data_IF_695270890837
#
_entry.id   IF_695270890837
#
_cell.length_a   1.000
_cell.length_b   1.000
_cell.length_c   1.000
_cell.angle_alpha   90.00
_cell.angle_beta   90.00
_cell.angle_gamma   90.00
#
_symmetry.space_group_name_H-M   'P 1'
#
loop_
_entity.id
_entity.type
_entity.pdbx_description
1 polymer ?
#
# COMPACT_ATOMS: atom_id res chain seq x y z
N UNK A 1 -4.36 -26.31 9.72
CA UNK A 1 -4.03 -25.17 10.20
C UNK A 1 -4.19 -24.09 10.99
N UNK A 2 -5.47 -23.64 10.90
CA UNK A 2 -5.95 -22.16 11.50
C UNK A 2 -6.65 -22.87 12.98
N UNK A 3 -6.50 -24.52 13.26
CA UNK A 3 -7.27 -24.90 14.33
C UNK A 3 -5.49 -24.98 15.20
N UNK A 4 -4.63 -25.20 14.50
CA UNK A 4 -3.40 -25.34 14.97
C UNK A 4 -2.67 -23.72 15.57
N UNK A 5 -2.89 -22.64 14.64
CA UNK A 5 -2.79 -21.48 14.92
C UNK A 5 -3.39 -20.76 16.38
N UNK A 6 -4.82 -21.21 16.27
CA UNK A 6 -5.40 -20.91 16.99
C UNK A 6 -5.32 -21.30 18.59
N UNK A 7 -3.97 -22.54 18.97
CA UNK A 7 -3.74 -23.12 20.10
C UNK A 7 -1.99 -22.72 20.33
N UNK A 8 -1.63 -21.80 19.80
CA UNK A 8 -0.81 -20.81 19.90
C UNK A 8 -0.44 -19.86 20.90
N UNK A 9 0.57 -19.33 21.23
CA UNK A 9 0.13 -18.03 22.41
C UNK A 9 0.54 -17.11 22.27
N UNK A 10 0.27 -15.94 22.08
CA UNK A 10 0.16 -14.52 22.26
C UNK A 10 1.74 -14.04 21.35
N UNK A 11 2.77 -14.52 22.82
CA UNK A 11 4.17 -14.81 22.09
C UNK A 11 4.75 -15.65 20.63
N UNK A 12 4.34 -16.73 20.66
CA UNK A 12 4.51 -17.62 19.79
C UNK A 12 3.70 -17.07 18.16
N UNK A 13 3.25 -16.71 18.60
CA UNK A 13 2.21 -15.48 17.22
C UNK A 13 2.64 -14.16 16.67
N UNK A 14 3.12 -13.94 17.75
CA UNK A 14 4.10 -12.30 17.97
C UNK A 14 5.57 -12.62 17.52
N UNK A 15 5.98 -13.66 17.26
CA UNK A 15 7.36 -14.45 16.81
C UNK A 15 7.18 -14.64 15.57
N UNK A 16 6.58 -15.44 15.42
CA UNK A 16 6.03 -15.75 13.65
C UNK A 16 5.74 -14.42 12.85
N UNK A 17 5.02 -13.43 13.93
CA UNK A 17 4.64 -11.90 12.67
C UNK A 17 5.98 -11.17 12.62
N UNK A 18 6.63 -11.38 13.41
CA UNK A 18 8.11 -10.52 13.58
C UNK A 18 9.32 -11.12 12.21
N UNK A 19 8.87 -12.23 12.39
CA UNK A 19 9.90 -13.64 11.30
C UNK A 19 9.12 -13.20 9.65
N UNK A 20 7.91 -13.21 9.83
CA UNK A 20 7.17 -12.55 8.51
C UNK A 20 7.64 -11.42 7.95
N UNK A 21 8.26 -10.13 8.67
CA UNK A 21 8.56 -9.20 8.42
C UNK A 21 7.11 -8.29 7.86
N UNK A 22 6.22 -8.36 8.67
CA UNK A 22 4.84 -7.65 8.39
C UNK A 22 4.53 -6.57 8.51
N UNK A 23 5.56 -5.51 8.75
CA UNK A 23 5.58 -4.28 8.56
C UNK A 23 6.81 -3.22 7.54
N UNK A 24 7.11 -4.14 7.76
CA UNK A 24 8.63 -4.04 6.53
C UNK A 24 7.97 -3.76 5.09
N UNK A 25 8.20 -3.16 4.29
CA UNK A 25 8.54 -3.11 2.70
C UNK A 25 10.03 -3.43 2.78
N UNK A 26 10.58 -5.05 2.26
CA UNK A 26 11.58 -5.48 2.31
C UNK A 26 11.65 -5.73 0.42
N UNK A 27 12.38 -4.58 0.01
CA UNK A 27 13.00 -4.02 -1.36
C UNK A 27 13.60 -5.14 -2.18
N UNK A 28 14.54 -6.33 -1.31
CA UNK A 28 15.27 -6.89 -1.33
C UNK A 28 15.19 -8.46 -2.06
N UNK A 29 14.01 -8.76 -1.90
CA UNK A 29 13.73 -9.98 -2.00
C UNK A 29 12.27 -9.69 -3.08
N UNK A 30 11.90 -11.22 -3.42
CA UNK A 30 10.72 -11.34 -4.79
C UNK A 30 10.08 -10.04 -4.46
N UNK A 31 9.69 -9.26 -5.54
CA UNK A 31 8.21 -7.96 -5.13
C UNK A 31 7.29 -8.86 -4.83
N UNK A 32 7.12 -10.13 -5.72
CA UNK A 32 6.30 -10.84 -5.43
C UNK A 32 5.34 -11.27 -3.89
N UNK A 33 6.92 -11.60 -3.28
CA UNK A 33 7.00 -12.34 -1.70
C UNK A 33 6.69 -10.84 -0.91
N UNK A 34 6.94 -9.60 -1.01
CA UNK A 34 6.91 -8.53 0.28
C UNK A 34 5.31 -8.29 0.64
N UNK A 35 5.18 -9.18 1.57
CA UNK A 35 3.97 -8.71 2.44
C UNK A 35 4.10 -7.49 3.20
N UNK A 36 3.36 -6.09 2.32
CA UNK A 36 3.14 -5.37 3.07
C UNK A 36 1.88 -5.67 4.06
N UNK A 37 1.90 -5.38 4.88
CA UNK A 37 0.30 -5.90 5.76
C UNK A 37 -0.60 -6.47 5.24
N UNK A 38 -1.06 -8.00 5.73
CA UNK A 38 -2.06 -8.11 5.34
C UNK A 38 -2.96 -7.77 4.46
N UNK A 39 -2.37 -8.14 2.89
CA UNK A 39 -3.77 -7.08 1.77
C UNK A 39 -5.01 -8.06 1.88
N UNK A 40 -5.65 -7.39 1.69
CA UNK A 40 -7.55 -7.45 1.58
C UNK A 40 -7.60 -8.51 0.76
N UNK A 41 -8.07 -9.74 1.43
CA UNK A 41 -7.95 -10.67 0.50
C UNK A 41 -9.86 -10.63 -0.02
N UNK A 42 -9.74 -11.13 -1.35
CA UNK A 42 -11.26 -11.47 -2.20
C UNK A 42 -12.37 -12.46 -1.09
N UNK A 43 -12.94 -12.28 0.00
CA UNK A 43 -13.51 -13.45 0.74
C UNK A 43 -14.82 -13.57 0.49
N UNK A 44 -15.36 -13.08 -0.64
CA UNK A 44 -17.27 -12.60 -1.09
C UNK A 44 -17.94 -12.67 -0.41
N UNK A 45 -17.90 -12.39 0.75
CA UNK A 45 -18.57 -11.40 1.98
C UNK A 45 -18.61 -10.81 2.19
N UNK A 46 -17.59 -9.83 2.31
CA UNK A 46 -17.42 -8.51 2.69
C UNK A 46 -16.84 -7.69 1.30
N UNK A 47 -15.79 -8.39 0.55
CA UNK A 47 -15.24 -8.19 -0.36
C UNK A 47 -15.77 -9.45 -2.08
N UNK A 48 -16.83 -9.14 -2.44
CA UNK A 48 -17.59 -9.72 -3.28
C UNK A 48 -16.38 -10.43 -4.84
N UNK A 49 -15.68 -9.02 -4.77
CA UNK A 49 -14.95 -8.74 -6.19
C UNK A 49 -13.64 -8.17 -5.77
N UNK A 50 -12.58 -7.76 -6.68
CA UNK A 50 -11.87 -7.41 -6.70
C UNK A 50 -12.37 -5.60 -6.76
N UNK A 51 -11.75 -4.63 -6.01
CA UNK A 51 -11.91 -3.28 -5.78
C UNK A 51 -11.97 -2.43 -7.20
N UNK A 52 -11.30 -2.76 -7.90
CA UNK A 52 -11.55 -2.34 -9.74
C UNK A 52 -12.49 -2.56 -10.27
N UNK A 53 -12.93 -3.82 -9.67
CA UNK A 53 -14.25 -4.09 -10.54
C UNK A 53 -15.82 -4.08 -10.20
N UNK A 54 -15.85 -3.49 -8.48
CA UNK A 54 -16.77 -3.01 -7.99
C UNK A 54 -16.93 -1.54 -7.96
N UNK A 55 -15.67 -0.82 -8.33
CA UNK A 55 -15.70 0.51 -8.73
C UNK A 55 -16.12 0.66 -10.12
N UNK A 56 -16.09 -0.78 -11.09
CA UNK A 56 -16.32 -0.25 -12.71
C UNK A 56 -17.60 -0.42 -12.50
N UNK A 57 -18.21 -1.40 -11.78
CA UNK A 57 -19.92 -1.57 -11.27
C UNK A 57 -20.81 -0.73 -11.18
N UNK A 58 -19.65 0.18 -10.33
CA UNK A 58 -20.40 1.16 -9.91
C UNK A 58 -21.74 0.34 -8.38
N UNK A 59 -21.15 -0.51 -7.89
CA UNK A 59 -22.21 -1.65 -6.86
C UNK A 59 -21.70 -1.08 -5.60
N UNK A 60 -21.97 -0.22 -5.03
CA UNK A 60 -21.02 0.43 -3.71
C UNK A 60 -22.13 1.86 -3.25
N UNK A 61 -22.25 1.98 -2.03
CA UNK A 61 -23.12 2.79 -1.26
C UNK A 61 -22.83 3.83 -2.12
N UNK A 62 -23.45 5.15 -2.65
CA UNK A 62 -22.99 6.38 -2.87
C UNK A 62 -23.57 7.93 -2.31
N UNK A 63 -22.77 7.36 -0.81
CA UNK A 63 -23.15 7.94 0.04
C UNK A 63 -21.75 9.35 0.00
N UNK A 64 -22.07 10.47 0.63
CA UNK A 64 -21.09 11.61 0.88
C UNK A 64 -19.66 11.08 1.18
N UNK A 65 -18.83 10.99 0.37
CA UNK A 65 -17.53 10.58 0.58
C UNK A 65 -16.46 11.44 0.51
N UNK A 66 -15.71 11.87 1.36
CA UNK A 66 -14.16 12.84 1.43
C UNK A 66 -12.94 11.73 1.00
N UNK A 67 -12.37 12.36 0.16
CA UNK A 67 -10.60 11.74 0.12
C UNK A 67 -10.51 12.59 0.52
N UNK A 68 -9.26 12.74 0.84
CA UNK A 68 -7.49 13.68 1.11
C UNK A 68 -6.54 13.22 1.18
N UNK A 69 -5.72 13.53 0.56
CA UNK A 69 -4.24 12.77 0.65
C UNK A 69 -3.10 14.84 1.26
N UNK A 70 -2.09 13.98 1.91
CA UNK A 70 -1.06 14.72 2.71
C UNK A 70 0.08 14.99 1.75
N UNK A 71 0.77 15.92 1.58
CA UNK A 71 1.42 16.72 0.55
C UNK A 71 2.85 15.37 0.99
N UNK A 72 2.90 14.97 1.96
CA UNK A 72 4.24 14.01 2.66
C UNK A 72 3.80 12.94 2.96
N UNK A 73 3.11 12.06 2.09
CA UNK A 73 2.20 10.49 2.75
C UNK A 73 3.09 9.62 3.77
N UNK A 74 4.15 9.55 2.78
CA UNK A 74 5.18 9.07 3.40
C UNK A 74 6.71 9.53 3.71
N UNK A 75 6.71 10.85 4.54
CA UNK A 75 7.37 11.70 5.09
C UNK A 75 7.71 10.95 6.81
N UNK A 76 7.50 10.97 7.07
CA UNK A 76 7.88 10.22 8.22
C UNK A 76 6.99 9.11 9.13
N UNK A 77 5.65 8.93 8.86
CA UNK A 77 5.36 7.57 9.79
C UNK A 77 5.55 5.90 9.08
N UNK A 78 6.45 6.24 7.39
CA UNK A 78 6.99 4.73 6.99
C UNK A 78 7.83 5.18 7.24
N UNK A 79 8.96 4.23 8.28
CA UNK A 79 10.83 3.53 8.16
C UNK A 79 10.60 3.35 6.50
N UNK A 80 11.06 3.86 5.56
CA UNK A 80 11.51 2.83 4.39
C UNK A 80 13.06 2.10 4.65
N UNK A 81 12.76 0.52 5.46
CA UNK A 81 14.01 -0.07 5.93
C UNK A 81 14.47 -0.13 4.71
N UNK A 82 15.06 0.76 3.79
CA UNK A 82 15.78 -0.18 2.77
C UNK A 82 17.24 0.24 3.67
N UNK A 83 18.11 -1.11 3.86
CA UNK A 83 19.22 -0.90 4.04
C UNK A 83 19.97 0.03 3.40
N UNK A 84 21.01 0.45 4.22
CA UNK A 84 21.83 1.97 3.88
C UNK A 84 22.71 1.28 2.77
N UNK A 85 23.20 0.16 2.85
CA UNK A 85 24.02 -0.31 1.75
C UNK A 85 23.16 -0.69 0.20
N UNK A 86 21.94 -0.51 0.05
CA UNK A 86 21.26 -0.72 -1.32
C UNK A 86 20.04 0.49 -1.45
N UNK A 87 20.26 1.35 -1.13
CA UNK A 87 19.78 2.64 -1.32
C UNK A 87 20.43 3.34 -2.98
N UNK A 88 21.99 3.26 -3.37
CA UNK A 88 22.19 3.79 -4.32
C UNK A 88 21.54 2.62 -5.37
N UNK A 89 21.38 1.58 -5.51
CA UNK A 89 21.36 0.55 -6.47
C UNK A 89 19.43 0.47 -7.11
N UNK A 90 18.44 1.07 -5.82
CA UNK A 90 17.16 1.29 -5.82
C UNK A 90 17.36 2.82 -6.75
N UNK A 91 17.76 3.67 -6.38
CA UNK A 91 17.98 5.03 -6.98
C UNK A 91 18.52 4.83 -8.59
N UNK A 92 19.56 4.50 -8.78
CA UNK A 92 20.03 4.07 -9.68
C UNK A 92 19.39 3.80 -11.05
N UNK A 93 18.35 2.17 -10.42
CA UNK A 93 17.10 1.54 -11.22
C UNK A 93 16.12 2.40 -11.53
N UNK A 94 15.66 3.41 -10.67
CA UNK A 94 14.50 4.29 -10.61
C UNK A 94 14.52 5.95 -10.55
N UNK A 95 15.26 6.38 -10.62
CA UNK A 95 15.53 7.99 -10.07
C UNK A 95 17.32 8.30 -10.56
N UNK A 96 17.73 8.06 -11.76
CA UNK A 96 18.60 8.17 -12.91
C UNK A 96 18.60 9.44 -13.12
N UNK A 97 18.47 11.06 -12.20
CA UNK A 97 18.70 12.25 -12.50
C UNK A 97 19.01 13.08 -11.67
N UNK A 98 19.98 13.08 -10.09
CA UNK A 98 20.52 13.49 -9.40
C UNK A 98 21.44 12.84 -8.68
N UNK A 99 22.57 14.08 -8.47
CA UNK A 99 23.82 13.06 -7.34
C UNK A 99 23.38 13.14 -5.68
N UNK A 100 22.96 14.29 -5.39
CA UNK A 100 22.47 14.38 -4.11
C UNK A 100 21.43 13.29 -3.04
N UNK A 101 22.16 12.16 -2.36
CA UNK A 101 21.62 10.90 -1.67
C UNK A 101 20.13 11.44 -0.93
N UNK A 102 20.65 12.55 -0.39
CA UNK A 102 19.15 14.05 0.39
C UNK A 102 17.65 13.59 -0.31
N UNK A 103 18.52 14.24 -1.41
CA UNK A 103 17.01 14.46 -2.33
C UNK A 103 16.71 13.37 -3.30
N UNK A 104 17.67 12.37 -3.51
CA UNK A 104 17.29 11.09 -3.93
C UNK A 104 15.65 10.49 -2.71
N UNK A 105 16.57 10.74 -1.67
CA UNK A 105 15.46 9.83 -0.76
C UNK A 105 14.07 10.55 -0.66
N UNK A 106 13.83 11.60 -0.58
CA UNK A 106 13.21 12.42 -0.76
C UNK A 106 12.11 12.48 -1.74
N UNK A 107 12.40 12.20 -3.09
CA UNK A 107 12.40 11.63 -4.27
C UNK A 107 11.26 10.31 -4.50
N UNK A 108 11.87 9.47 -3.76
CA UNK A 108 11.76 8.17 -3.93
C UNK A 108 10.45 7.66 -3.05
N UNK A 109 10.57 8.76 -1.28
CA UNK A 109 9.47 8.76 -0.97
C UNK A 109 7.88 9.55 -1.45
N UNK A 110 8.54 10.56 -1.89
CA UNK A 110 7.19 10.80 -2.92
C UNK A 110 6.36 10.21 -4.22
N UNK A 111 7.14 9.25 -4.75
CA UNK A 111 6.94 8.55 -5.43
C UNK A 111 6.10 7.51 -5.05
N UNK A 112 6.68 6.76 -3.66
CA UNK A 112 6.06 5.90 -2.61
C UNK A 112 4.59 6.15 -2.50
N UNK A 113 4.56 7.60 -1.84
CA UNK A 113 3.12 8.40 -1.89
C UNK A 113 2.32 8.54 -2.99
N UNK A 114 2.79 8.92 -3.92
CA UNK A 114 1.62 9.13 -5.32
C UNK A 114 1.03 7.76 -5.76
N UNK A 115 2.31 6.44 -5.93
CA UNK A 115 2.00 5.42 -5.72
C UNK A 115 1.05 4.46 -4.93
N UNK A 116 1.09 4.52 -3.86
CA UNK A 116 0.06 3.91 -2.45
C UNK A 116 -0.78 4.89 -2.36
N UNK A 117 -0.74 5.64 -2.23
CA UNK A 117 -2.16 7.26 -1.75
C UNK A 117 -2.48 7.92 -2.70
N UNK A 118 -1.61 8.75 -3.50
CA UNK A 118 -1.98 9.83 -3.97
C UNK A 118 -2.66 8.98 -5.32
N UNK A 119 -2.38 8.21 -6.29
CA UNK A 119 -3.13 7.73 -7.89
C UNK A 119 -4.47 7.01 -7.46
N UNK A 120 -4.40 6.31 -6.17
CA UNK A 120 -5.52 5.46 -6.01
C UNK A 120 -6.25 6.40 -5.48
N UNK A 121 -6.33 7.37 -4.62
CA UNK A 121 -7.36 7.95 -3.64
C UNK A 121 -7.92 9.10 -4.63
N UNK A 122 -7.49 9.48 -5.99
CA UNK A 122 -7.94 10.33 -6.77
C UNK A 122 -8.81 9.54 -8.04
N UNK A 123 -8.25 7.65 -8.45
CA UNK A 123 -9.01 7.43 -8.98
C UNK A 123 -10.48 6.65 -8.33
N UNK A 124 -10.44 6.47 -6.93
CA UNK A 124 -11.69 6.00 -6.14
C UNK A 124 -12.35 7.77 -6.27
N UNK A 125 -12.14 8.48 -5.92
CA UNK A 125 -12.85 10.13 -6.28
C UNK A 125 -13.47 10.03 -7.37
N UNK A 126 -13.03 9.83 -8.47
CA UNK A 126 -13.53 9.98 -9.99
C UNK A 126 -14.68 8.83 -9.46
N UNK A 127 -14.56 7.76 -9.93
CA UNK A 127 -15.57 6.35 -10.06
C UNK A 127 -17.15 7.26 -9.03
N UNK A 128 -16.45 7.59 -7.66
CA UNK A 128 -17.43 7.96 -6.60
C UNK A 128 -18.42 8.96 -7.37
N UNK A 129 -17.78 10.27 -7.65
CA UNK A 129 -18.22 11.35 -9.19
C UNK A 129 -18.88 11.27 -9.78
N UNK A 130 -18.73 9.95 -11.12
CA UNK A 130 -19.02 9.90 -11.74
C UNK A 130 -20.17 8.78 -11.83
N UNK A 131 -20.20 8.04 -10.20
CA UNK A 131 -21.69 7.12 -10.10
C UNK A 131 -22.77 8.64 -9.14
N UNK A 132 -22.77 9.60 -9.21
CA UNK A 132 -23.15 10.39 -8.52
C UNK A 132 -24.06 10.74 -9.93
N UNK A 133 -23.37 11.19 -10.97
CA UNK A 133 -23.71 12.18 -12.09
C UNK A 133 -24.59 11.29 -12.82
N UNK A 134 -24.86 10.30 -12.61
CA UNK A 134 -25.56 8.66 -13.75
C UNK A 134 -26.91 8.58 -12.81
N UNK A 135 -26.79 8.80 -11.52
CA UNK A 135 -28.00 9.00 -10.68
C UNK A 135 -29.23 10.50 -10.39
N UNK A 136 -28.84 11.21 -11.63
CA UNK A 136 -29.71 12.39 -11.69
C UNK A 136 -30.25 12.43 -12.95
#
# INVERSE_FOLDING_TARGET
MVHCLRQKTEDELLEVAQKTKFGSLDFLGDPRESYCLLHAIIDGVVLPKAPEEILAEKNFNTVLYIVGITKKEFGWSMPMNISESLIPAVIEKYISGTDNPIRKKDFLQDLMGDVMFGAPSVIVSRHHRDTLSVAT
#
